data_IF_476838198968
#
_entry.id   IF_476838198968
#
_cell.length_a   1.000
_cell.length_b   1.000
_cell.length_c   1.000
_cell.angle_alpha   90.00
_cell.angle_beta   90.00
_cell.angle_gamma   90.00
#
_symmetry.space_group_name_H-M   'P 1'
#
loop_
_entity.id
_entity.type
_entity.pdbx_description
1 polymer ?
#
# COMPACT_ATOMS: atom_id res chain seq x y z
N UNK A 1 -17.40 9.11 -25.02
CA UNK A 1 -16.32 10.20 -23.67
C UNK A 1 -16.93 9.62 -22.50
N UNK A 2 -17.97 9.46 -22.31
CA UNK A 2 -18.38 9.08 -20.88
C UNK A 2 -17.49 7.34 -20.79
N UNK A 3 -18.11 6.65 -21.76
CA UNK A 3 -17.51 5.41 -21.67
C UNK A 3 -16.07 5.29 -20.99
N UNK A 4 -15.39 5.98 -22.05
CA UNK A 4 -13.74 5.73 -21.68
C UNK A 4 -13.59 6.52 -20.19
N UNK A 5 -13.85 7.67 -20.16
CA UNK A 5 -14.03 8.20 -18.45
C UNK A 5 -14.57 7.36 -17.46
N UNK A 6 -15.29 6.25 -17.47
CA UNK A 6 -16.03 5.53 -16.42
C UNK A 6 -15.24 4.11 -16.32
N UNK A 7 -14.23 4.10 -17.71
CA UNK A 7 -13.50 2.67 -17.52
C UNK A 7 -12.00 3.11 -16.74
N UNK A 8 -11.86 4.77 -17.46
CA UNK A 8 -10.53 4.61 -16.38
C UNK A 8 -10.56 5.23 -15.06
N UNK A 9 -11.65 5.78 -14.28
CA UNK A 9 -12.72 5.18 -13.19
C UNK A 9 -12.46 3.97 -12.35
N UNK A 10 -12.82 3.14 -12.57
CA UNK A 10 -13.10 2.10 -12.68
C UNK A 10 -11.73 1.23 -12.50
N UNK A 11 -10.87 1.74 -13.66
CA UNK A 11 -9.44 1.04 -13.80
C UNK A 11 -8.47 1.75 -12.31
N UNK A 12 -8.71 2.88 -12.18
CA UNK A 12 -7.94 3.93 -10.75
C UNK A 12 -8.06 3.22 -9.49
N UNK A 13 -10.26 2.88 -9.76
CA UNK A 13 -10.33 2.00 -8.44
C UNK A 13 -9.40 0.93 -7.96
N UNK A 14 -9.50 -0.06 -8.81
CA UNK A 14 -8.35 -0.87 -8.89
C UNK A 14 -7.47 -0.97 -8.99
N UNK A 15 -6.54 -0.23 -9.15
CA UNK A 15 -4.98 0.61 -8.74
C UNK A 15 -4.93 0.81 -7.60
N UNK A 16 -6.03 1.47 -6.69
CA UNK A 16 -5.48 1.95 -5.54
C UNK A 16 -5.99 0.70 -4.96
N UNK A 17 -6.48 -0.36 -4.89
CA UNK A 17 -7.42 -1.16 -3.66
C UNK A 17 -6.44 -2.56 -3.96
N UNK A 18 -5.26 -2.63 -5.20
CA UNK A 18 -4.29 -3.36 -5.05
C UNK A 18 -3.16 -2.50 -4.24
N UNK A 19 -3.12 -1.32 -4.61
CA UNK A 19 -1.88 -0.54 -3.71
C UNK A 19 -2.55 -0.85 -2.19
N UNK A 20 -3.36 -0.37 -1.87
CA UNK A 20 -3.75 -0.73 -0.33
C UNK A 20 -3.76 -1.93 0.42
N UNK A 21 -3.78 -2.91 -0.49
CA UNK A 21 -3.49 -4.36 0.24
C UNK A 21 -2.04 -4.47 0.09
N UNK A 22 -1.09 -4.02 -0.52
CA UNK A 22 -0.01 -4.64 -1.07
C UNK A 22 0.67 -3.39 0.11
N UNK A 23 0.37 -1.97 0.04
CA UNK A 23 0.91 -1.68 1.99
C UNK A 23 0.47 -2.10 2.95
N UNK A 24 -0.60 -3.13 3.09
CA UNK A 24 -1.15 -3.83 3.98
C UNK A 24 -0.48 -4.69 4.37
N UNK A 25 -0.16 -5.57 3.26
CA UNK A 25 1.19 -6.82 3.01
C UNK A 25 2.07 -6.43 4.06
N UNK A 26 2.64 -5.15 3.32
CA UNK A 26 4.12 -4.62 3.56
C UNK A 26 4.39 -4.53 5.40
N UNK A 27 3.13 -3.69 5.82
CA UNK A 27 2.88 -3.22 7.25
C UNK A 27 3.12 -4.45 8.21
N UNK A 28 2.55 -5.08 7.46
CA UNK A 28 2.87 -6.79 8.42
C UNK A 28 3.97 -7.47 8.63
N UNK A 29 4.74 -7.30 7.22
CA UNK A 29 6.15 -7.87 7.05
C UNK A 29 7.00 -7.23 8.07
N UNK A 30 6.68 -6.05 7.97
CA UNK A 30 7.64 -4.69 9.20
C UNK A 30 7.46 -4.50 10.08
N UNK A 31 6.21 -4.59 10.74
CA UNK A 31 5.59 -4.20 11.97
C UNK A 31 4.45 -4.64 12.71
N UNK A 32 4.06 -5.98 11.75
CA UNK A 32 3.33 -7.40 12.49
C UNK A 32 2.14 -6.52 11.95
N UNK A 33 1.40 -7.85 12.45
CA UNK A 33 -0.17 -7.93 12.62
C UNK A 33 -0.86 -6.33 13.27
N UNK A 34 -0.62 -5.83 14.04
CA UNK A 34 -1.44 -4.86 14.36
C UNK A 34 -1.22 -3.50 13.37
N UNK A 35 0.10 -3.12 13.18
CA UNK A 35 0.06 -2.20 12.33
C UNK A 35 -0.62 -2.38 10.89
N UNK A 36 -0.19 -3.69 10.64
CA UNK A 36 -0.88 -3.74 9.01
C UNK A 36 -2.66 -4.18 9.69
N UNK A 37 -3.46 -3.87 10.31
CA UNK A 37 -5.10 -3.97 10.43
C UNK A 37 -5.01 -2.56 11.20
N UNK A 38 -4.20 -1.66 11.23
CA UNK A 38 -3.86 -0.18 11.38
C UNK A 38 -4.02 0.44 10.01
N UNK A 39 -2.90 -0.27 9.31
CA UNK A 39 -3.07 0.65 8.12
C UNK A 39 -4.38 -0.04 6.76
N UNK A 40 -4.42 -1.10 7.18
CA UNK A 40 -6.19 -1.61 6.40
C UNK A 40 -7.20 -0.69 6.31
N UNK A 41 -7.15 -0.15 8.05
CA UNK A 41 -8.69 0.26 8.60
C UNK A 41 -8.62 2.24 7.79
N UNK A 42 -7.26 2.24 7.94
CA UNK A 42 -7.00 3.54 7.59
C UNK A 42 -6.56 3.89 6.10
N UNK A 43 -6.95 3.54 4.91
CA UNK A 43 -5.93 3.51 3.85
C UNK A 43 -5.47 4.71 3.01
N UNK A 44 -5.79 5.46 3.62
CA UNK A 44 -5.00 6.86 2.78
C UNK A 44 -3.90 7.60 3.96
N UNK A 45 -3.96 7.71 5.36
CA UNK A 45 -3.11 7.49 6.28
C UNK A 45 -1.87 6.75 6.08
N UNK A 46 -2.44 4.95 6.02
CA UNK A 46 -1.31 4.03 6.01
C UNK A 46 -0.29 4.15 4.15
N UNK A 47 -1.10 4.70 3.48
CA UNK A 47 -0.28 4.84 1.65
C UNK A 47 0.83 6.00 2.18
N UNK A 48 0.17 7.45 3.00
CA UNK A 48 1.20 8.69 2.96
C UNK A 48 2.21 7.64 3.86
N UNK A 49 1.79 7.36 5.14
CA UNK A 49 3.29 7.09 6.35
C UNK A 49 4.32 6.04 5.63
N UNK A 50 3.90 4.68 4.88
CA UNK A 50 4.50 4.39 4.51
C UNK A 50 4.97 4.06 3.08
N UNK A 51 4.64 5.00 2.31
CA UNK A 51 5.15 6.12 1.23
C UNK A 51 6.96 6.51 1.54
N UNK A 52 6.21 7.31 2.49
CA UNK A 52 7.28 8.86 3.12
C UNK A 52 8.31 7.10 4.22
N UNK A 53 7.95 6.53 4.97
CA UNK A 53 8.64 5.30 5.70
C UNK A 53 10.08 4.33 4.47
N UNK A 54 9.58 4.07 3.42
CA UNK A 54 10.12 3.87 2.58
C UNK A 54 10.55 4.59 1.33
N UNK A 55 10.49 5.50 1.18
CA UNK A 55 10.83 6.38 0.19
C UNK A 55 12.21 6.45 0.66
N UNK A 56 13.30 6.35 -0.67
CA UNK A 56 14.86 6.41 -0.41
C UNK A 56 15.54 4.84 0.22
N UNK A 57 14.49 3.54 0.33
CA UNK A 57 15.40 2.79 0.86
C UNK A 57 15.37 1.93 -0.34
N UNK A 58 16.19 1.53 -0.45
CA UNK A 58 16.55 1.00 -1.71
C UNK A 58 16.66 -0.66 -1.68
N UNK A 59 15.93 -0.87 -0.60
CA UNK A 59 16.39 -2.51 -0.41
C UNK A 59 15.19 -2.97 0.39
N UNK A 60 14.24 -2.92 0.21
CA UNK A 60 12.90 -3.40 0.75
C UNK A 60 12.90 -4.87 1.16
N UNK A 61 13.91 -5.63 0.20
CA UNK A 61 13.87 -7.12 0.61
C UNK A 61 14.72 -7.57 1.50
N UNK A 62 16.26 -6.81 1.51
CA UNK A 62 16.80 -6.85 2.69
C UNK A 62 16.40 -6.51 4.52
N UNK A 63 15.38 -5.75 4.70
CA UNK A 63 14.13 -5.94 5.91
C UNK A 63 13.23 -7.27 5.74
N UNK A 64 12.95 -7.66 4.46
CA UNK A 64 12.11 -8.89 4.84
C UNK A 64 13.30 -10.45 5.32
N UNK A 65 14.22 -10.52 4.88
CA UNK A 65 15.19 -11.29 5.07
C UNK A 65 16.62 -11.10 6.14
N UNK A 66 16.55 -10.08 6.62
CA UNK A 66 17.61 -9.73 7.95
C UNK A 66 16.60 -9.64 9.10
N UNK A 67 15.79 -10.28 9.59
CA UNK A 67 15.08 -10.26 10.75
C UNK A 67 14.88 -11.95 10.95
#
# INVERSE_FOLDING_TARGET
MKSLISFLYNLFILIAIAYHVWTCYIAYQIKGMVVALLTGILPVVGEIYWISNLWGRENYQTFIYAG
#
